data_IF_558131609391
#
_entry.id   IF_558131609391
#
_cell.length_a   1.000
_cell.length_b   1.000
_cell.length_c   1.000
_cell.angle_alpha   90.00
_cell.angle_beta   90.00
_cell.angle_gamma   90.00
#
_symmetry.space_group_name_H-M   'P 1'
#
loop_
_entity.id
_entity.type
_entity.pdbx_description
1 polymer ?
#
# COMPACT_ATOMS: atom_id res chain seq x y z
N UNK A 1 1.89 -61.86 57.38
CA UNK A 1 1.79 -60.96 59.06
C UNK A 1 2.63 -59.41 58.12
N UNK A 2 1.53 -58.34 58.23
CA UNK A 2 2.31 -57.28 57.88
C UNK A 2 3.47 -56.91 57.07
N UNK A 3 2.97 -55.82 56.06
CA UNK A 3 3.51 -54.37 55.77
C UNK A 3 2.68 -53.83 54.93
N UNK A 4 2.49 -52.46 55.30
CA UNK A 4 1.55 -51.53 54.91
C UNK A 4 1.26 -50.90 53.78
N UNK A 5 0.14 -50.43 53.74
CA UNK A 5 0.05 -49.38 52.79
C UNK A 5 1.43 -48.11 52.44
N UNK A 6 1.97 -48.02 51.09
CA UNK A 6 2.11 -46.22 51.32
C UNK A 6 1.20 -45.22 51.05
N UNK A 7 1.17 -44.20 51.87
CA UNK A 7 0.54 -43.08 51.51
C UNK A 7 1.20 -42.47 50.44
N UNK A 8 0.52 -41.64 50.20
CA UNK A 8 1.48 -39.87 49.60
C UNK A 8 2.09 -40.22 48.16
N UNK A 9 1.50 -40.39 46.81
CA UNK A 9 2.03 -39.03 46.29
C UNK A 9 1.66 -37.69 46.41
N UNK A 10 2.54 -36.86 46.26
CA UNK A 10 2.52 -35.53 46.49
C UNK A 10 1.46 -34.33 45.18
N UNK A 11 0.76 -34.10 45.51
CA UNK A 11 -0.03 -33.30 44.86
C UNK A 11 0.43 -32.28 43.34
N UNK A 12 0.85 -32.82 42.05
CA UNK A 12 0.97 -32.21 41.37
C UNK A 12 0.18 -30.56 41.38
N UNK A 13 1.16 -29.91 41.99
CA UNK A 13 0.88 -28.42 42.05
C UNK A 13 1.46 -28.06 40.71
N UNK A 14 0.21 -27.54 39.85
CA UNK A 14 0.25 -26.23 38.74
C UNK A 14 0.62 -25.32 39.23
N UNK A 15 2.27 -25.45 39.20
CA UNK A 15 2.58 -24.07 39.32
C UNK A 15 2.32 -23.53 38.11
N UNK A 16 1.40 -22.55 38.20
CA UNK A 16 1.06 -21.54 37.20
C UNK A 16 2.09 -20.02 37.42
N UNK A 17 3.10 -20.64 37.55
CA UNK A 17 4.23 -19.69 36.95
C UNK A 17 4.14 -19.03 35.88
N UNK A 18 3.66 -18.05 35.75
CA UNK A 18 2.96 -17.06 34.54
C UNK A 18 4.61 -16.35 34.42
N UNK A 19 4.54 -16.88 33.31
CA UNK A 19 6.22 -16.20 32.40
C UNK A 19 6.31 -14.55 32.36
N UNK A 20 7.23 -14.06 32.84
CA UNK A 20 7.12 -12.33 32.78
C UNK A 20 6.81 -12.05 31.72
N UNK A 21 5.61 -11.37 31.11
CA UNK A 21 5.63 -11.12 29.74
C UNK A 21 6.85 -10.31 29.33
N UNK A 22 7.07 -11.00 27.96
CA UNK A 22 8.65 -10.53 27.49
C UNK A 22 8.69 -9.15 27.57
N UNK A 23 9.52 -8.59 27.53
CA UNK A 23 10.14 -7.35 27.76
C UNK A 23 10.11 -6.76 26.35
N UNK A 24 9.41 -5.55 26.66
CA UNK A 24 9.64 -5.07 24.85
C UNK A 24 11.01 -4.40 24.72
N UNK A 25 11.43 -5.14 23.60
CA UNK A 25 12.65 -4.53 23.29
C UNK A 25 13.04 -2.90 23.13
N UNK A 26 13.91 -2.72 24.19
CA UNK A 26 14.70 -1.41 24.26
C UNK A 26 14.02 -0.17 22.63
N UNK A 27 13.03 0.65 22.73
CA UNK A 27 12.89 1.61 21.30
C UNK A 27 14.34 2.18 20.95
N UNK A 28 14.55 2.17 19.53
CA UNK A 28 15.71 2.47 18.93
C UNK A 28 15.78 4.07 19.26
N UNK A 29 15.95 5.11 20.09
CA UNK A 29 15.58 6.23 20.18
C UNK A 29 15.95 7.26 18.74
N UNK A 30 17.00 6.09 17.92
CA UNK A 30 17.42 6.88 16.86
C UNK A 30 16.57 6.61 15.58
N UNK A 31 15.08 6.20 15.92
CA UNK A 31 14.68 5.87 14.76
C UNK A 31 13.23 6.65 15.03
N UNK A 32 13.00 7.82 13.61
CA UNK A 32 12.37 8.41 13.79
C UNK A 32 10.48 7.81 13.84
N UNK A 33 9.63 8.40 14.55
CA UNK A 33 8.47 7.77 14.87
C UNK A 33 7.66 8.06 13.72
N UNK A 34 6.95 6.49 13.00
CA UNK A 34 5.87 6.71 12.14
C UNK A 34 4.57 7.80 12.93
N UNK A 35 4.87 8.72 12.06
CA UNK A 35 3.69 9.90 12.13
C UNK A 35 2.22 9.37 11.21
N UNK A 36 2.57 9.17 9.58
CA UNK A 36 1.85 8.97 8.88
C UNK A 36 0.78 8.06 8.47
N UNK A 37 0.34 7.33 9.27
CA UNK A 37 -0.49 6.50 9.18
C UNK A 37 -2.30 6.34 8.71
N UNK A 38 -2.28 7.77 9.63
CA UNK A 38 -3.71 8.44 9.13
C UNK A 38 -3.43 9.02 7.80
N UNK A 39 -2.74 9.13 7.00
CA UNK A 39 -2.95 9.82 5.89
C UNK A 39 -3.87 8.47 4.40
N UNK A 40 -3.73 7.56 5.40
CA UNK A 40 -3.55 5.92 4.37
C UNK A 40 -4.67 5.69 3.76
N UNK A 41 -5.94 6.71 4.76
CA UNK A 41 -7.06 6.39 3.80
C UNK A 41 -7.31 7.86 3.01
N UNK A 42 -6.82 8.94 2.82
CA UNK A 42 -6.70 9.92 1.74
C UNK A 42 -6.04 9.86 0.94
N UNK A 43 -4.77 8.93 0.97
CA UNK A 43 -4.22 8.08 -0.13
C UNK A 43 -4.94 7.36 -0.88
N UNK A 44 -5.64 6.27 -0.63
CA UNK A 44 -6.66 5.45 -1.07
C UNK A 44 -7.61 6.00 -1.67
N UNK A 45 -8.26 7.07 -1.43
CA UNK A 45 -9.05 7.74 -2.05
C UNK A 45 -8.49 8.36 -3.40
N UNK A 46 -7.52 8.84 -3.39
CA UNK A 46 -6.61 9.73 -4.38
C UNK A 46 -6.75 8.37 -5.46
N UNK A 47 -5.67 7.11 -5.21
CA UNK A 47 -5.64 6.84 -5.86
C UNK A 47 -7.37 5.85 -6.86
N UNK A 48 -8.19 5.91 -6.14
CA UNK A 48 -9.24 4.88 -6.70
C UNK A 48 -10.05 6.04 -7.47
N UNK A 49 -9.62 7.81 -7.22
CA UNK A 49 -10.47 8.34 -7.90
C UNK A 49 -9.55 8.50 -9.57
N UNK A 50 -8.22 8.06 -9.04
CA UNK A 50 -7.42 8.05 -10.63
C UNK A 50 -7.94 6.31 -11.14
N UNK A 51 -8.18 6.11 -10.52
CA UNK A 51 -8.36 3.96 -10.75
C UNK A 51 -9.77 4.22 -11.98
N UNK A 52 -10.82 5.52 -11.56
CA UNK A 52 -11.90 5.54 -11.84
C UNK A 52 -11.79 6.16 -13.29
N UNK A 53 -11.23 7.41 -13.34
CA UNK A 53 -10.45 8.13 -14.14
C UNK A 53 -9.78 7.41 -15.35
N UNK A 54 -9.32 6.71 -15.10
CA UNK A 54 -8.73 5.59 -16.15
C UNK A 54 -9.30 4.09 -16.86
N UNK A 55 -10.32 3.94 -15.71
CA UNK A 55 -11.30 2.91 -16.33
C UNK A 55 -11.75 3.69 -17.46
N UNK A 56 -12.16 4.94 -17.29
CA UNK A 56 -12.77 5.61 -18.39
C UNK A 56 -12.27 5.61 -19.34
N UNK A 57 -11.25 5.96 -19.35
CA UNK A 57 -10.21 6.35 -20.61
C UNK A 57 -10.21 4.54 -21.67
N UNK A 58 -10.34 3.52 -20.55
CA UNK A 58 -10.52 2.32 -21.22
C UNK A 58 -11.70 2.00 -21.67
N UNK A 59 -12.72 2.58 -20.83
CA UNK A 59 -14.28 2.25 -21.86
C UNK A 59 -13.93 2.98 -23.22
N UNK A 60 -13.60 3.98 -23.18
CA UNK A 60 -13.76 5.07 -24.26
C UNK A 60 -12.30 4.30 -25.55
N UNK A 61 -11.76 4.01 -25.04
CA UNK A 61 -10.67 3.35 -25.80
C UNK A 61 -11.08 1.96 -26.59
N UNK A 62 -11.86 0.89 -25.86
CA UNK A 62 -12.34 -0.09 -26.41
C UNK A 62 -13.71 0.17 -27.34
N UNK A 63 -14.47 1.22 -27.48
CA UNK A 63 -15.07 2.08 -28.52
C UNK A 63 -14.62 2.63 -29.42
N UNK A 64 -13.06 2.55 -29.63
CA UNK A 64 -12.35 3.24 -30.94
C UNK A 64 -12.66 1.94 -32.01
N UNK A 65 -12.73 2.35 -33.24
CA UNK A 65 -13.04 1.45 -34.05
C UNK A 65 -11.03 0.97 -34.22
N UNK A 66 -11.05 0.19 -34.95
CA UNK A 66 -9.52 -0.78 -35.25
C UNK A 66 -8.46 0.25 -36.38
N UNK A 67 -9.76 0.04 -36.98
CA UNK A 67 -8.90 1.35 -37.89
C UNK A 67 -8.58 3.00 -37.93
N UNK A 68 -9.19 3.30 -36.86
CA UNK A 68 -8.60 4.50 -36.49
C UNK A 68 -7.56 4.75 -36.50
N UNK A 69 -7.01 6.12 -37.36
CA UNK A 69 -5.75 6.58 -37.57
C UNK A 69 -5.13 6.70 -36.34
N UNK A 70 -5.57 7.54 -35.36
CA UNK A 70 -5.26 7.72 -33.85
C UNK A 70 -5.00 6.37 -32.96
N UNK A 71 -5.81 5.66 -33.09
CA UNK A 71 -6.06 4.24 -31.95
C UNK A 71 -4.50 3.98 -30.95
N UNK A 72 -3.39 4.03 -31.76
CA UNK A 72 -2.40 3.59 -31.44
C UNK A 72 -1.42 4.36 -30.82
N UNK A 73 -1.75 5.95 -30.88
CA UNK A 73 -1.23 6.82 -30.12
C UNK A 73 -2.51 6.76 -28.70
N UNK A 74 -3.71 6.63 -28.66
CA UNK A 74 -4.45 6.24 -27.60
C UNK A 74 -4.06 5.42 -26.77
N UNK A 75 -3.88 3.95 -27.11
CA UNK A 75 -3.33 3.22 -26.66
C UNK A 75 -2.33 2.89 -26.14
N UNK A 76 -1.22 3.98 -26.13
CA UNK A 76 0.25 3.95 -26.29
C UNK A 76 -0.18 5.12 -25.11
N UNK A 77 -1.18 6.07 -24.98
CA UNK A 77 -1.18 6.74 -24.17
C UNK A 77 -2.03 6.02 -22.89
N UNK A 78 -2.81 5.45 -23.03
CA UNK A 78 -3.21 4.02 -21.75
C UNK A 78 -2.62 3.35 -21.49
N UNK A 79 -1.60 2.61 -22.04
CA UNK A 79 -0.20 1.83 -21.26
C UNK A 79 0.69 3.22 -20.26
N UNK A 80 0.62 4.33 -20.38
CA UNK A 80 1.40 4.83 -20.16
C UNK A 80 0.87 5.89 -18.87
N UNK A 81 -0.58 5.73 -18.87
CA UNK A 81 -1.24 5.70 -17.35
C UNK A 81 -1.75 4.69 -16.63
N UNK A 82 -1.25 3.70 -17.11
CA UNK A 82 -1.25 2.19 -16.21
C UNK A 82 0.32 2.31 -15.46
N UNK A 83 1.29 2.41 -16.11
CA UNK A 83 2.68 2.50 -15.53
C UNK A 83 2.72 3.79 -14.46
N UNK A 84 2.21 4.77 -14.90
CA UNK A 84 1.92 6.18 -13.57
C UNK A 84 1.50 5.47 -12.78
N UNK A 85 -0.11 4.62 -12.70
CA UNK A 85 -1.13 4.62 -12.04
C UNK A 85 -0.21 3.50 -10.97
N UNK A 86 1.27 2.96 -11.37
CA UNK A 86 1.63 1.55 -10.39
C UNK A 86 2.65 2.33 -9.81
N UNK A 87 3.17 3.57 -10.36
CA UNK A 87 3.85 4.39 -9.49
C UNK A 87 3.49 4.88 -8.41
N UNK A 88 2.23 5.75 -8.48
CA UNK A 88 1.54 6.03 -7.44
C UNK A 88 0.87 5.10 -6.46
N UNK A 89 0.89 3.49 -6.82
CA UNK A 89 0.29 2.86 -6.34
C UNK A 89 1.21 2.20 -5.21
N UNK A 90 2.36 2.37 -5.57
CA UNK A 90 3.33 1.50 -4.89
C UNK A 90 3.45 2.41 -3.55
N UNK A 91 4.18 4.02 -4.11
CA UNK A 91 4.00 4.62 -3.31
C UNK A 91 3.21 5.22 -1.86
N UNK A 92 1.85 4.97 -2.70
CA UNK A 92 0.71 5.27 -1.60
C UNK A 92 1.04 3.90 -0.31
N UNK A 93 1.21 2.79 -1.08
CA UNK A 93 1.37 1.67 -0.23
C UNK A 93 2.38 1.88 0.92
N UNK A 94 3.86 2.23 0.33
CA UNK A 94 4.87 2.73 1.21
C UNK A 94 4.94 3.75 1.96
N UNK A 95 4.54 4.77 1.72
CA UNK A 95 4.76 6.19 2.52
C UNK A 95 4.33 6.00 4.44
N UNK A 96 2.68 5.14 4.42
CA UNK A 96 2.24 5.20 5.53
C UNK A 96 3.34 4.07 6.71
N UNK A 97 3.83 3.26 6.00
CA UNK A 97 4.77 2.43 6.78
C UNK A 97 6.51 3.51 7.12
N UNK A 98 6.86 4.17 5.95
CA UNK A 98 8.24 5.23 6.28
C UNK A 98 8.29 5.99 7.48
N UNK A 99 9.51 6.50 7.45
CA UNK A 99 9.56 7.34 8.69
C UNK A 99 10.77 8.23 8.04
N UNK A 100 10.98 9.76 8.35
CA UNK A 100 11.89 10.66 8.21
C UNK A 100 12.16 10.68 6.79
N UNK A 101 13.69 10.52 5.76
CA UNK A 101 13.64 11.04 4.55
C UNK A 101 13.04 10.27 3.63
N UNK A 102 12.76 8.66 3.98
CA UNK A 102 12.37 7.95 3.25
C UNK A 102 10.62 8.26 2.77
N UNK A 103 10.62 9.09 3.56
CA UNK A 103 8.58 9.30 3.81
C UNK A 103 8.66 10.37 2.51
N UNK A 104 9.52 11.38 2.62
CA UNK A 104 9.95 12.50 1.47
C UNK A 104 9.73 12.06 0.06
N UNK A 105 11.17 11.03 -0.13
CA UNK A 105 11.25 10.57 -1.12
C UNK A 105 9.73 9.91 -2.03
N UNK A 106 9.00 8.87 -1.12
CA UNK A 106 7.93 8.65 -1.26
C UNK A 106 6.72 9.35 -1.92
N UNK A 107 6.86 10.69 -1.24
CA UNK A 107 6.06 11.98 -1.29
C UNK A 107 6.00 12.10 -3.01
N UNK A 108 7.73 12.96 -3.10
CA UNK A 108 8.43 13.43 -4.22
C UNK A 108 7.74 12.74 -5.27
N UNK A 109 7.68 10.85 -5.17
CA UNK A 109 7.63 9.84 -6.36
C UNK A 109 5.73 10.59 -6.78
N UNK A 110 5.17 10.40 -5.47
CA UNK A 110 3.88 10.25 -5.60
C UNK A 110 2.99 11.41 -6.67
N UNK A 111 4.07 12.61 -6.42
CA UNK A 111 3.70 13.86 -6.67
C UNK A 111 3.61 13.90 -8.20
N UNK A 112 5.19 13.12 -8.50
CA UNK A 112 5.26 12.89 -10.09
C UNK A 112 4.80 12.12 -10.93
N UNK A 113 4.05 10.97 -10.40
CA UNK A 113 3.35 10.46 -10.90
C UNK A 113 2.19 11.05 -10.93
N UNK A 114 1.39 11.50 -10.29
CA UNK A 114 0.16 12.36 -9.98
C UNK A 114 0.68 13.47 -11.25
N UNK A 115 1.27 14.51 -11.77
CA UNK A 115 1.91 15.30 -12.50
C UNK A 115 1.93 14.43 -14.03
N UNK A 116 2.61 13.18 -14.00
CA UNK A 116 2.48 12.42 -15.02
C UNK A 116 1.18 12.27 -15.59
N UNK A 117 0.03 11.36 -14.63
CA UNK A 117 -0.77 11.35 -15.01
C UNK A 117 -1.73 12.11 -15.24
N UNK A 118 -2.09 13.44 -15.07
CA UNK A 118 -2.64 14.57 -15.34
C UNK A 118 -1.74 15.15 -16.80
N UNK A 119 -1.00 15.04 -16.97
CA UNK A 119 -0.18 15.47 -18.48
C UNK A 119 -0.65 14.53 -19.49
N UNK A 120 -0.41 12.84 -19.02
CA UNK A 120 -1.29 12.12 -20.02
C UNK A 120 -2.71 12.26 -19.92
N UNK A 121 -3.73 12.74 -18.98
CA UNK A 121 -4.91 12.77 -19.11
C UNK A 121 -5.67 14.11 -20.21
N UNK A 122 -4.58 15.36 -19.84
CA UNK A 122 -4.82 16.15 -20.83
C UNK A 122 -4.18 15.97 -21.81
N UNK A 123 -3.10 15.27 -22.63
CA UNK A 123 -3.47 14.88 -23.65
C UNK A 123 -4.04 14.17 -24.29
N UNK A 124 -4.67 13.08 -23.56
CA UNK A 124 -5.61 12.27 -24.29
C UNK A 124 -7.06 13.25 -24.44
N UNK A 125 -7.63 14.29 -23.82
CA UNK A 125 -8.26 14.52 -24.40
C UNK A 125 -7.93 15.87 -25.03
N UNK A 126 -7.04 16.09 -25.37
CA UNK A 126 -6.63 16.83 -26.66
C UNK A 126 -6.45 16.56 -28.27
N UNK A 127 -5.93 14.82 -27.86
CA UNK A 127 -6.48 14.36 -29.19
C UNK A 127 -7.15 13.31 -29.52
N UNK A 128 -8.35 13.43 -28.68
CA UNK A 128 -9.79 13.12 -28.77
C UNK A 128 -10.70 14.00 -28.99
N UNK A 129 -10.33 15.40 -29.24
CA UNK A 129 -11.13 16.22 -29.56
C UNK A 129 -10.56 16.68 -31.65
#
# INVERSE_FOLDING_TARGET
>A
MSSPADPTAPPLAHRDDAAPPPALPPKNPSYPPRTHYGEKAQLAATLKSWDEKIAGVARKLATLRTDQPNRASFERAYYQMLGARDQMADAIRRMPLEAGDLYHEDQERLKNAEAALSRLMSRWDTAGR
#
